data_IF_437415339554
#
_entry.id   IF_437415339554
#
_cell.length_a   1.000
_cell.length_b   1.000
_cell.length_c   1.000
_cell.angle_alpha   90.00
_cell.angle_beta   90.00
_cell.angle_gamma   90.00
#
_symmetry.space_group_name_H-M   'P 1'
#
loop_
_entity.id
_entity.type
_entity.pdbx_description
1 polymer ?
#
# COMPACT_ATOMS: atom_id res chain seq x y z
N UNK A 1 -9.73 -23.51 -7.72
CA UNK A 1 -9.52 -23.03 -7.16
C UNK A 1 -8.98 -22.29 -6.12
N UNK A 2 -8.85 -22.50 -6.43
CA UNK A 2 -8.79 -21.67 -6.08
C UNK A 2 -8.71 -21.16 -5.48
N UNK A 3 -8.70 -20.98 -5.85
CA UNK A 3 -8.09 -20.28 -4.99
C UNK A 3 -8.16 -19.36 -3.90
N UNK A 4 -8.01 -19.90 -3.88
CA UNK A 4 -8.19 -18.82 -2.76
C UNK A 4 -7.20 -18.17 -2.66
N UNK A 5 -6.79 -18.01 -2.78
CA UNK A 5 -6.09 -18.14 -2.57
C UNK A 5 -5.92 -16.71 -1.40
N UNK A 6 -4.78 -17.09 -0.91
CA UNK A 6 -5.10 -16.10 0.10
C UNK A 6 -5.20 -14.46 -0.31
N UNK A 7 -5.76 -13.63 -0.05
CA UNK A 7 -6.42 -12.68 -0.35
C UNK A 7 -5.21 -11.37 0.09
N UNK A 8 -4.34 -10.77 -0.47
CA UNK A 8 -3.14 -10.11 -0.02
C UNK A 8 -4.31 -8.37 0.33
N UNK A 9 -5.17 -8.25 -0.16
CA UNK A 9 -5.75 -6.96 -0.09
C UNK A 9 -6.58 -6.89 1.17
N UNK A 10 -6.33 -5.62 2.29
CA UNK A 10 -7.24 -5.77 3.74
C UNK A 10 -9.04 -5.59 3.13
N UNK A 11 -9.95 -6.23 4.35
CA UNK A 11 -10.50 -6.48 3.77
C UNK A 11 -11.73 -5.42 3.42
N UNK A 12 -11.57 -4.45 4.31
CA UNK A 12 -12.14 -3.35 3.47
C UNK A 12 -12.59 -2.82 2.29
N UNK A 13 -11.85 -3.81 1.08
CA UNK A 13 -12.14 -3.26 -0.14
C UNK A 13 -12.23 -4.47 -0.72
N UNK A 14 -12.71 -5.72 -0.01
CA UNK A 14 -13.69 -6.84 -0.39
C UNK A 14 -15.16 -6.57 -0.92
N UNK A 15 -15.17 -7.11 -1.70
CA UNK A 15 -17.03 -7.28 -2.09
C UNK A 15 -17.20 -5.80 -2.38
N UNK A 16 -16.59 -5.02 -2.19
CA UNK A 16 -17.37 -3.60 -2.95
C UNK A 16 -17.42 -3.08 -4.32
N UNK A 17 -16.23 -3.44 -4.93
CA UNK A 17 -15.85 -3.14 -6.59
C UNK A 17 -14.66 -3.86 -6.67
N UNK A 18 -14.38 -3.34 -7.54
CA UNK A 18 -12.94 -3.97 -8.54
C UNK A 18 -11.89 -3.23 -8.48
N UNK A 19 -11.02 -2.96 -8.11
CA UNK A 19 -10.17 -2.42 -8.04
C UNK A 19 -9.29 -2.11 -9.40
N UNK A 20 -9.19 -1.31 -9.63
CA UNK A 20 -8.51 -0.69 -11.08
C UNK A 20 -7.00 -0.66 -11.04
N UNK A 21 -6.73 -1.02 -10.28
CA UNK A 21 -5.17 -1.07 -9.95
C UNK A 21 -4.36 -2.49 -10.26
N UNK A 22 -3.41 -2.20 -10.87
CA UNK A 22 -2.83 -3.47 -10.87
C UNK A 22 -1.43 -3.79 -11.10
N UNK A 23 -0.86 -2.69 -9.69
CA UNK A 23 0.23 -2.71 -9.19
C UNK A 23 0.01 -2.91 -7.68
N UNK A 24 0.58 -3.95 -7.33
CA UNK A 24 0.68 -4.74 -5.76
C UNK A 24 2.00 -5.06 -4.94
N UNK A 25 2.44 -4.09 -4.60
CA UNK A 25 3.68 -4.11 -3.67
C UNK A 25 3.68 -5.18 -2.76
N UNK A 26 4.12 -6.09 -2.44
CA UNK A 26 3.94 -6.60 -0.80
C UNK A 26 5.33 -6.25 -0.28
N UNK A 27 5.26 -5.39 0.80
CA UNK A 27 6.41 -5.25 1.58
C UNK A 27 6.18 -4.79 3.29
N UNK A 28 6.98 -4.51 3.84
CA UNK A 28 7.00 -4.06 5.50
C UNK A 28 7.47 -2.66 5.46
N UNK A 29 6.28 -2.30 6.22
CA UNK A 29 5.96 -1.44 6.93
C UNK A 29 7.27 -0.68 7.71
N UNK A 30 8.32 0.91 6.78
CA UNK A 30 9.47 0.57 7.86
C UNK A 30 8.82 1.99 8.91
N UNK A 31 7.76 3.09 8.77
CA UNK A 31 7.84 3.77 9.51
C UNK A 31 6.11 4.45 9.84
N UNK A 32 5.86 4.62 10.40
CA UNK A 32 4.23 5.48 10.06
C UNK A 32 4.57 6.56 11.09
N UNK A 33 4.03 7.77 10.36
CA UNK A 33 4.12 9.03 11.56
C UNK A 33 2.64 9.73 10.77
N UNK A 34 2.01 9.97 12.46
CA UNK A 34 0.82 10.50 12.42
C UNK A 34 0.90 11.88 12.05
N UNK A 35 0.09 12.81 11.44
CA UNK A 35 -0.10 14.33 11.14
C UNK A 35 -1.18 14.82 11.86
N UNK A 36 -1.44 15.55 11.53
CA UNK A 36 -2.85 16.31 12.15
C UNK A 36 -4.38 15.70 11.58
N UNK A 37 -3.97 15.23 10.77
CA UNK A 37 -5.24 14.15 9.68
C UNK A 37 -4.95 13.58 8.81
N UNK A 38 -4.12 13.41 8.22
CA UNK A 38 -3.01 12.25 7.39
C UNK A 38 -1.31 11.45 7.76
N UNK A 39 -1.57 10.42 7.93
CA UNK A 39 -0.30 9.55 8.27
C UNK A 39 0.44 9.15 7.31
N UNK A 40 1.57 9.38 6.81
CA UNK A 40 3.11 8.77 6.02
C UNK A 40 3.30 7.57 6.69
N UNK A 41 3.55 7.01 6.04
CA UNK A 41 3.61 5.63 5.78
C UNK A 41 4.77 5.11 4.72
N UNK A 42 5.67 4.58 5.29
CA UNK A 42 6.74 4.08 4.46
C UNK A 42 7.04 2.23 4.67
N UNK A 43 6.38 2.04 3.48
CA UNK A 43 6.91 0.05 3.11
C UNK A 43 8.36 -0.20 2.10
N UNK A 44 8.81 -1.05 2.72
CA UNK A 44 9.86 -1.46 1.85
C UNK A 44 9.44 -2.61 1.21
N UNK A 45 9.49 -2.65 0.05
CA UNK A 45 9.24 -3.33 -1.12
C UNK A 45 10.22 -4.23 -1.77
N UNK A 46 11.57 -4.49 -0.97
CA UNK A 46 12.25 -5.33 -1.73
C UNK A 46 13.27 -4.06 -1.87
N UNK A 47 13.82 -3.67 -1.33
CA UNK A 47 14.90 -2.87 -0.79
C UNK A 47 14.71 -1.33 -1.50
N UNK A 48 13.99 -0.91 -1.68
CA UNK A 48 12.80 0.38 -2.36
C UNK A 48 11.83 1.06 -1.14
N UNK A 49 12.03 1.88 -1.08
CA UNK A 49 11.14 2.59 0.08
C UNK A 49 9.80 2.95 -0.81
N UNK A 50 8.35 2.62 -0.67
CA UNK A 50 7.05 3.11 -1.25
C UNK A 50 6.83 4.20 0.11
N UNK A 51 6.45 5.66 -0.49
CA UNK A 51 5.78 6.28 0.73
C UNK A 51 4.89 6.60 0.36
N UNK A 52 3.57 6.18 0.99
CA UNK A 52 2.14 6.36 1.42
C UNK A 52 1.72 7.02 2.29
N UNK A 53 0.63 8.05 1.91
CA UNK A 53 -0.03 9.04 2.36
C UNK A 53 -1.55 8.44 2.83
N UNK A 54 -2.13 8.02 4.06
CA UNK A 54 -3.48 8.44 4.28
C UNK A 54 -3.76 8.48 5.47
N UNK A 55 -5.17 8.92 5.16
CA UNK A 55 -5.93 9.45 6.57
C UNK A 55 -5.57 8.99 7.61
N UNK A 56 -5.40 9.74 9.11
CA UNK A 56 -5.25 9.03 10.17
C UNK A 56 -6.01 7.96 10.58
N UNK A 57 -7.38 7.84 9.75
CA UNK A 57 -8.35 6.80 10.66
C UNK A 57 -8.16 5.69 9.91
N UNK A 58 -7.69 5.67 8.42
CA UNK A 58 -7.24 4.56 7.71
C UNK A 58 -6.30 4.09 8.13
N UNK A 59 -5.23 4.62 9.24
CA UNK A 59 -4.36 3.76 9.67
C UNK A 59 -4.34 3.23 10.89
N UNK A 60 -5.28 3.75 11.58
CA UNK A 60 -5.81 3.38 12.38
C UNK A 60 -6.84 2.09 12.23
N UNK A 61 -7.40 1.78 11.37
CA UNK A 61 -8.51 0.57 10.61
C UNK A 61 -7.79 -0.57 10.02
N UNK A 62 -7.01 -0.11 10.17
CA UNK A 62 -5.74 -1.19 9.17
C UNK A 62 -4.47 -1.05 10.59
N UNK A 63 -4.33 -1.08 11.15
CA UNK A 63 -3.25 -1.28 11.85
C UNK A 63 -2.61 -1.18 11.78
N UNK A 64 -2.18 -0.21 10.59
CA UNK A 64 -0.62 0.22 10.63
C UNK A 64 0.11 0.64 11.14
N UNK A 65 1.34 -0.28 11.00
CA UNK A 65 2.74 0.06 12.28
C UNK A 65 4.33 -0.64 11.46
N UNK A 66 4.67 0.29 12.50
CA UNK A 66 6.24 -0.74 11.53
C UNK A 66 6.67 -2.00 11.83
N UNK A 67 7.11 -2.69 11.14
CA UNK A 67 7.11 -4.09 10.86
C UNK A 67 5.93 -4.89 10.56
N UNK A 68 4.78 -4.02 10.18
CA UNK A 68 3.73 -5.01 10.01
C UNK A 68 3.56 -5.00 7.89
N UNK A 69 3.34 -6.19 7.57
CA UNK A 69 3.21 -6.40 6.24
C UNK A 69 2.10 -5.91 5.96
N UNK A 70 2.39 -5.45 4.49
CA UNK A 70 1.30 -4.34 4.00
C UNK A 70 1.64 -4.41 2.36
N UNK A 71 0.83 -4.07 1.56
CA UNK A 71 0.80 -3.59 0.18
C UNK A 71 0.55 -2.65 -0.44
N UNK A 72 1.45 -2.02 -1.03
CA UNK A 72 1.74 -0.67 -1.75
C UNK A 72 1.02 -0.62 -2.93
N UNK A 73 -0.26 -0.64 -3.02
CA UNK A 73 -1.48 -0.40 -4.14
C UNK A 73 -1.43 0.73 -5.09
N UNK A 74 -0.73 0.59 -6.59
CA UNK A 74 -0.60 1.90 -7.13
C UNK A 74 -1.39 1.69 -8.39
N UNK A 75 -2.16 2.42 -8.80
CA UNK A 75 -3.20 2.73 -9.89
C UNK A 75 -2.57 2.29 -11.24
N UNK A 76 -2.58 1.74 -11.91
CA UNK A 76 -1.72 2.38 -13.36
C UNK A 76 -1.65 3.11 -14.10
N UNK A 77 -2.68 4.21 -13.89
CA UNK A 77 -2.74 5.54 -14.81
C UNK A 77 -1.89 6.50 -13.50
N UNK A 78 -1.43 5.59 -12.58
CA UNK A 78 -0.83 6.83 -11.74
C UNK A 78 0.61 6.53 -11.64
N UNK A 79 0.88 5.78 -12.27
CA UNK A 79 2.28 5.36 -12.46
C UNK A 79 3.16 6.00 -13.51
N UNK A 80 4.21 6.98 -13.37
CA UNK A 80 4.91 7.54 -14.42
C UNK A 80 6.57 6.76 -14.84
N UNK A 81 6.34 6.81 -15.73
CA UNK A 81 7.75 6.13 -16.00
C UNK A 81 8.80 7.12 -16.52
N UNK A 82 10.05 7.00 -15.75
CA UNK A 82 11.17 7.75 -15.90
C UNK A 82 11.86 6.74 -16.78
N UNK A 83 13.57 7.43 -17.53
CA UNK A 83 14.50 6.66 -17.67
C UNK A 83 15.93 7.85 -17.55
N UNK A 84 16.80 7.17 -17.91
CA UNK A 84 17.67 7.82 -17.94
C UNK A 84 18.10 8.52 -18.87
N UNK A 85 18.62 10.05 -18.50
CA UNK A 85 18.82 10.48 -19.74
C UNK A 85 20.41 10.32 -20.69
N UNK A 86 20.60 9.69 -21.89
CA UNK A 86 21.50 9.13 -22.10
C UNK A 86 22.43 9.78 -23.24
#
# INVERSE_FOLDING_TARGET
MHQGEAKPIPLAWEGHYELSARNQLKGKITEVKKGATTAHVRIDVGGQIIAASVANESADELKLKKGKTAYAIIKATSVMVGVDKS
#
